data_IF_617749002251
#
_entry.id   IF_617749002251
#
_cell.length_a   1.000
_cell.length_b   1.000
_cell.length_c   1.000
_cell.angle_alpha   90.00
_cell.angle_beta   90.00
_cell.angle_gamma   90.00
#
_symmetry.space_group_name_H-M   'P 1'
#
loop_
_entity.id
_entity.type
_entity.pdbx_description
1 polymer ?
#
# COMPACT_ATOMS: atom_id res chain seq x y z
N UNK A 1 14.92 10.41 -18.69
CA UNK A 1 14.60 9.73 -17.12
C UNK A 1 15.96 10.43 -16.57
N UNK A 2 15.90 11.12 -15.03
CA UNK A 2 16.58 11.48 -14.31
C UNK A 2 17.45 10.00 -13.47
N UNK A 3 18.47 10.05 -12.48
CA UNK A 3 19.32 8.90 -12.16
C UNK A 3 18.33 8.22 -10.85
N UNK A 4 17.59 9.00 -10.31
CA UNK A 4 16.69 8.39 -9.48
C UNK A 4 15.54 7.61 -10.18
N UNK A 5 14.93 7.89 -10.79
CA UNK A 5 13.80 7.36 -11.48
C UNK A 5 14.72 5.92 -12.23
N UNK A 6 16.13 6.09 -13.06
CA UNK A 6 16.57 5.09 -13.24
C UNK A 6 16.84 3.86 -12.17
N UNK A 7 17.07 4.51 -11.08
CA UNK A 7 17.67 3.57 -9.63
C UNK A 7 16.23 3.15 -9.12
N UNK A 8 14.89 3.50 -9.25
CA UNK A 8 13.89 3.00 -8.71
C UNK A 8 13.66 1.86 -10.14
N UNK A 9 13.54 2.38 -10.69
CA UNK A 9 13.21 0.94 -12.26
C UNK A 9 14.18 0.25 -12.28
N UNK A 10 15.74 -0.12 -11.92
CA UNK A 10 16.38 -1.22 -12.13
C UNK A 10 16.87 -1.39 -10.81
N UNK A 11 16.52 -1.22 -9.94
CA UNK A 11 17.04 -1.64 -8.63
C UNK A 11 15.67 -2.25 -7.50
N UNK A 12 14.87 -0.79 -7.75
CA UNK A 12 13.61 -1.60 -6.42
C UNK A 12 12.41 -2.37 -7.32
N UNK A 13 12.02 -2.23 -8.81
CA UNK A 13 10.95 -2.69 -9.11
C UNK A 13 11.75 -4.29 -9.15
N UNK A 14 12.50 -4.55 -9.88
CA UNK A 14 12.87 -5.84 -9.13
C UNK A 14 13.07 -6.47 -7.88
N UNK A 15 13.50 -5.90 -6.52
CA UNK A 15 13.62 -6.43 -5.32
C UNK A 15 12.10 -6.61 -4.98
N UNK A 16 10.86 -5.64 -5.48
CA UNK A 16 9.71 -5.57 -5.24
C UNK A 16 9.04 -7.06 -6.05
N UNK A 17 9.59 -7.15 -7.22
CA UNK A 17 8.75 -8.62 -7.78
C UNK A 17 9.50 -9.99 -7.20
N UNK A 18 10.36 -9.62 -6.77
CA UNK A 18 11.18 -11.19 -5.99
C UNK A 18 10.42 -11.07 -4.71
N UNK A 19 10.39 -9.75 -3.64
CA UNK A 19 10.03 -9.54 -2.59
C UNK A 19 8.01 -10.29 -2.49
N UNK A 20 7.26 -9.86 -3.14
CA UNK A 20 5.83 -10.04 -3.91
C UNK A 20 6.28 -11.92 -4.04
N UNK A 21 6.80 -12.21 -4.95
CA UNK A 21 6.87 -13.63 -5.51
C UNK A 21 7.39 -14.77 -4.12
N UNK A 22 8.39 -14.19 -3.41
CA UNK A 22 8.41 -14.75 -2.01
C UNK A 22 7.21 -14.89 -1.03
N UNK A 23 6.52 -13.70 -1.42
CA UNK A 23 5.13 -13.33 -0.29
C UNK A 23 4.29 -14.16 -0.78
N UNK A 24 3.81 -14.73 -1.85
CA UNK A 24 2.88 -15.78 -2.30
C UNK A 24 3.19 -16.83 -2.20
N UNK A 25 4.21 -17.45 -2.55
CA UNK A 25 5.23 -18.52 -1.09
C UNK A 25 5.42 -18.88 -0.41
N UNK A 26 5.60 -17.84 0.81
CA UNK A 26 5.29 -17.76 2.35
C UNK A 26 3.61 -18.46 2.43
N UNK A 27 3.06 -17.37 1.51
CA UNK A 27 1.64 -17.27 2.05
C UNK A 27 1.09 -18.62 1.35
N UNK A 28 1.16 -19.60 0.45
CA UNK A 28 1.03 -21.09 0.35
C UNK A 28 0.92 -22.18 2.40
N UNK A 29 1.57 -21.48 3.14
CA UNK A 29 1.13 -21.99 4.37
C UNK A 29 0.79 -21.13 5.53
N UNK A 30 0.84 -19.92 5.33
CA UNK A 30 0.33 -18.84 5.97
C UNK A 30 -0.22 -17.52 5.47
N UNK A 31 -1.93 -18.21 5.41
CA UNK A 31 -2.76 -16.97 4.46
C UNK A 31 -2.96 -15.71 5.21
N UNK A 32 -2.67 -15.76 6.16
CA UNK A 32 -2.83 -14.28 7.06
C UNK A 32 -2.49 -12.92 6.18
N UNK A 33 -1.54 -13.02 5.46
CA UNK A 33 -1.39 -12.18 4.06
C UNK A 33 -0.08 -11.07 5.35
N UNK A 34 0.14 -11.38 6.47
CA UNK A 34 0.76 -10.56 7.38
C UNK A 34 2.17 -10.41 6.76
N UNK A 35 3.14 -11.67 5.91
CA UNK A 35 4.58 -11.88 5.22
C UNK A 35 4.36 -10.33 4.03
N UNK A 36 3.15 -10.48 3.27
CA UNK A 36 3.58 -9.49 2.60
C UNK A 36 3.78 -8.05 3.20
N UNK A 37 2.61 -7.79 4.06
CA UNK A 37 3.19 -6.18 4.75
C UNK A 37 4.66 -6.33 5.75
N UNK A 38 5.28 -7.43 5.85
CA UNK A 38 6.45 -7.43 6.59
C UNK A 38 7.58 -6.81 5.42
N UNK A 39 7.18 -7.48 4.43
CA UNK A 39 8.35 -6.94 3.03
C UNK A 39 7.94 -5.83 2.50
N UNK A 40 6.66 -5.30 2.59
CA UNK A 40 6.61 -4.45 2.09
C UNK A 40 6.84 -2.98 2.96
N UNK A 41 7.08 -3.33 3.77
CA UNK A 41 7.46 -2.05 4.66
C UNK A 41 8.85 -2.27 4.87
N UNK A 42 9.60 -3.35 4.63
CA UNK A 42 11.28 -3.48 4.41
C UNK A 42 11.35 -2.62 3.63
N UNK A 43 10.28 -3.06 2.06
CA UNK A 43 10.80 -2.31 0.92
C UNK A 43 10.63 -1.18 1.10
N UNK A 44 9.68 -0.28 1.53
CA UNK A 44 9.64 0.78 1.55
C UNK A 44 10.58 1.78 2.37
N UNK A 45 11.31 1.06 3.37
CA UNK A 45 12.29 1.66 4.46
C UNK A 45 13.29 1.85 3.32
N UNK A 46 13.36 0.36 2.46
CA UNK A 46 14.88 0.48 1.86
C UNK A 46 14.80 1.80 0.78
N UNK A 47 13.51 1.74 0.07
CA UNK A 47 13.30 2.13 -1.20
C UNK A 47 13.61 3.99 -0.52
N UNK A 48 13.38 4.37 0.98
CA UNK A 48 13.28 5.24 1.70
C UNK A 48 15.19 6.04 1.72
N UNK A 49 15.80 5.38 2.36
CA UNK A 49 17.30 4.84 2.87
C UNK A 49 17.92 5.01 1.61
N UNK A 50 17.77 4.80 0.23
CA UNK A 50 18.40 4.19 -1.24
C UNK A 50 18.11 5.90 -1.87
N UNK A 51 17.00 6.55 -1.80
CA UNK A 51 16.59 7.60 -2.23
C UNK A 51 16.87 8.95 -1.54
N UNK A 52 17.75 9.05 -0.17
CA UNK A 52 18.12 9.81 1.16
C UNK A 52 16.77 10.83 1.28
N UNK A 53 15.68 10.09 1.17
CA UNK A 53 14.35 10.37 1.89
C UNK A 53 14.38 10.25 2.99
N UNK A 54 14.44 11.27 4.25
CA UNK A 54 14.44 11.52 5.62
C UNK A 54 12.45 11.49 5.62
N UNK A 55 12.34 10.89 6.73
CA UNK A 55 10.97 10.88 7.01
C UNK A 55 10.58 11.19 8.56
N UNK A 56 9.79 12.09 9.38
CA UNK A 56 9.44 12.24 10.37
C UNK A 56 7.87 11.66 10.44
N UNK A 57 7.91 11.21 11.32
CA UNK A 57 6.31 10.72 11.96
C UNK A 57 6.24 10.87 13.50
N UNK A 58 5.38 12.28 13.35
CA UNK A 58 4.23 13.22 14.27
C UNK A 58 3.24 12.70 14.50
N UNK A 59 2.95 12.48 16.13
CA UNK A 59 1.65 12.09 16.25
C UNK A 59 1.48 10.36 16.41
N UNK A 60 2.71 9.78 16.58
CA UNK A 60 2.80 7.99 16.48
C UNK A 60 2.01 7.51 17.91
N UNK A 61 2.07 8.56 19.03
CA UNK A 61 1.24 8.16 20.00
C UNK A 61 -0.49 8.02 19.82
N UNK A 62 -1.22 8.37 18.60
CA UNK A 62 -2.15 8.81 18.20
C UNK A 62 -2.88 7.30 17.57
N UNK A 63 -2.14 6.28 17.90
CA UNK A 63 -2.72 5.20 16.80
C UNK A 63 -1.56 3.98 18.10
N UNK A 64 -2.43 2.72 18.28
CA UNK A 64 -1.80 2.08 18.62
C UNK A 64 -1.93 0.25 17.55
N UNK A 65 -1.05 -0.33 17.88
CA UNK A 65 -0.42 -1.61 17.13
C UNK A 65 -1.68 -2.96 16.89
N UNK A 66 -2.42 -2.42 17.89
CA UNK A 66 -3.12 -3.50 18.89
C UNK A 66 -4.70 -3.26 18.21
N UNK A 67 -5.03 -2.22 17.70
CA UNK A 67 -5.88 -1.93 17.30
C UNK A 67 -5.87 -1.42 15.53
N UNK A 68 -7.32 -1.05 15.23
CA UNK A 68 -7.41 -1.43 13.51
C UNK A 68 -7.88 -0.25 13.43
N UNK A 69 -7.71 0.82 11.97
CA UNK A 69 -7.83 2.02 11.72
C UNK A 69 -8.30 2.10 10.65
N UNK A 70 -8.96 2.90 9.84
CA UNK A 70 -9.30 3.83 8.61
C UNK A 70 -8.39 4.86 8.69
N UNK A 71 -7.44 4.63 8.26
CA UNK A 71 -6.40 5.40 7.91
C UNK A 71 -6.69 6.30 6.57
N UNK A 72 -7.18 7.73 6.68
CA UNK A 72 -7.22 8.16 5.21
C UNK A 72 -5.77 9.68 4.72
N UNK A 73 -5.39 10.24 3.50
CA UNK A 73 -4.32 10.80 3.23
C UNK A 73 -4.68 11.07 2.34
N UNK A 74 -4.02 12.42 1.73
CA UNK A 74 -3.39 12.85 0.62
C UNK A 74 -2.85 12.15 -0.40
N UNK A 75 -2.84 12.03 -1.81
CA UNK A 75 -2.15 11.64 -2.97
C UNK A 75 -1.40 12.33 -3.84
N UNK A 76 -0.04 12.88 -2.95
CA UNK A 76 0.98 13.74 -3.69
C UNK A 76 1.96 12.80 -4.65
N UNK A 77 2.26 11.84 -4.51
CA UNK A 77 3.44 10.83 -5.18
C UNK A 77 3.07 9.39 -5.27
N UNK A 78 4.25 8.95 -6.04
CA UNK A 78 4.56 7.68 -6.00
C UNK A 78 4.94 7.47 -4.57
N UNK A 79 5.82 7.80 -4.09
CA UNK A 79 6.93 7.63 -2.78
C UNK A 79 5.46 7.51 -1.57
N UNK A 80 3.92 7.64 -1.67
CA UNK A 80 3.42 7.72 -0.87
C UNK A 80 3.05 6.14 -0.07
N UNK A 81 2.93 5.59 -0.86
CA UNK A 81 2.95 4.35 -0.50
C UNK A 81 3.76 3.40 -0.07
N UNK A 82 5.09 3.22 -0.15
CA UNK A 82 6.08 3.01 -0.04
C UNK A 82 6.12 3.55 1.44
N UNK A 83 6.41 4.79 1.23
CA UNK A 83 5.89 5.64 2.59
C UNK A 83 6.26 4.72 3.69
N UNK A 84 4.62 5.59 3.58
CA UNK A 84 3.14 4.55 4.58
C UNK A 84 3.35 3.28 5.08
N UNK A 85 3.79 2.28 4.17
CA UNK A 85 4.11 0.60 4.20
C UNK A 85 5.51 0.74 5.31
N UNK A 86 6.18 1.60 5.02
CA UNK A 86 7.63 2.17 5.69
C UNK A 86 7.80 2.26 7.19
N UNK A 87 6.88 3.30 7.25
CA UNK A 87 6.86 4.08 8.78
C UNK A 87 5.81 3.93 9.44
N UNK A 88 4.39 3.33 8.95
CA UNK A 88 2.73 3.31 9.89
C UNK A 88 3.48 1.67 10.58
N UNK A 89 3.16 1.36 12.00
CA UNK A 89 3.05 0.14 11.87
C UNK A 89 2.38 -1.27 12.24
N UNK A 90 1.22 -0.41 10.64
CA UNK A 90 -0.07 -1.07 10.49
C UNK A 90 0.17 -1.84 10.03
N UNK A 91 -0.29 -2.97 9.54
CA UNK A 91 -0.88 -4.23 8.22
C UNK A 91 -1.70 -3.46 7.15
N UNK A 92 -1.61 -2.20 6.74
CA UNK A 92 -2.36 -1.58 5.96
C UNK A 92 -2.45 -1.93 4.85
N UNK A 93 -3.86 -2.14 4.78
CA UNK A 93 -4.54 -3.04 3.21
C UNK A 93 -5.18 -1.48 2.31
N UNK A 94 -4.64 -1.22 1.38
CA UNK A 94 -4.81 -0.19 0.68
C UNK A 94 -6.45 -0.14 -0.39
N UNK A 95 -6.95 0.54 -0.21
CA UNK A 95 -8.04 0.54 -2.06
C UNK A 95 -6.98 1.04 -2.99
N UNK A 96 -7.13 0.12 -4.00
CA UNK A 96 -6.43 -0.20 -5.15
C UNK A 96 -7.04 -0.69 -6.31
N UNK A 97 -6.68 0.04 -7.65
CA UNK A 97 -7.51 -0.16 -8.68
C UNK A 97 -7.70 -1.23 -9.61
N UNK A 98 -8.42 -1.67 -9.82
CA UNK A 98 -8.87 -3.52 -10.39
C UNK A 98 -8.21 -3.69 -11.05
N UNK A 99 -7.70 -2.80 -12.16
CA UNK A 99 -6.53 -2.82 -13.07
C UNK A 99 -5.36 -3.37 -12.78
N UNK A 100 -4.73 -2.82 -11.34
CA UNK A 100 -3.42 -3.63 -10.67
C UNK A 100 -3.69 -5.02 -10.24
N UNK A 101 -4.78 -5.71 -10.01
CA UNK A 101 -5.89 -7.29 -9.74
C UNK A 101 -5.04 -7.84 -10.72
N UNK A 102 -4.66 -7.49 -12.27
CA UNK A 102 -5.09 -8.16 -13.30
C UNK A 102 -3.14 -8.21 -13.79
N UNK A 103 -2.51 -7.66 -13.08
CA UNK A 103 -0.94 -7.85 -13.54
C UNK A 103 -0.52 -9.49 -12.67
N UNK A 104 0.51 -9.83 -13.22
CA UNK A 104 0.79 -11.12 -12.67
C UNK A 104 2.03 -11.03 -11.89
N UNK A 105 2.07 -12.15 -10.88
CA UNK A 105 2.61 -11.35 -9.37
C UNK A 105 2.06 -10.53 -7.94
N UNK A 106 1.82 -9.25 -8.80
CA UNK A 106 1.76 -8.05 -8.28
C UNK A 106 0.35 -7.86 -7.85
N UNK A 107 -0.56 -8.15 -8.92
CA UNK A 107 -2.08 -8.12 -8.63
C UNK A 107 -2.70 -9.18 -7.51
N UNK A 108 -1.72 -10.62 -8.05
CA UNK A 108 -2.23 -11.45 -6.98
C UNK A 108 -1.44 -11.14 -5.90
N UNK A 109 -0.56 -11.13 -5.59
CA UNK A 109 0.09 -10.47 -3.95
C UNK A 109 -0.64 -9.27 -3.24
N UNK A 110 -0.97 -8.58 -4.12
CA UNK A 110 -2.14 -7.34 -3.58
C UNK A 110 -3.53 -8.14 -2.60
N UNK A 111 -4.38 -9.01 -4.04
CA UNK A 111 -5.18 -9.56 -3.03
C UNK A 111 -4.78 -11.07 -2.29
N UNK A 112 -4.03 -11.52 -2.19
CA UNK A 112 -3.38 -12.53 -1.12
C UNK A 112 -3.24 -11.44 0.43
N UNK A 113 -2.91 -10.28 0.07
CA UNK A 113 -2.41 -9.49 1.38
C UNK A 113 -3.74 -8.75 2.05
N UNK A 114 -4.81 -8.99 1.20
CA UNK A 114 -6.15 -8.13 1.46
C UNK A 114 -6.29 -6.81 1.25
N UNK A 115 -5.44 -6.58 0.32
CA UNK A 115 -5.93 -5.32 -0.96
C UNK A 115 -7.60 -5.41 -1.31
N UNK A 116 -8.09 -3.91 -0.98
CA UNK A 116 -9.53 -3.85 -1.63
C UNK A 116 -9.91 -3.33 -3.16
N UNK A 117 -9.89 -4.22 -3.98
CA UNK A 117 -9.83 -4.02 -5.67
C UNK A 117 -10.92 -3.28 -5.83
N UNK A 118 -10.66 -2.03 -6.59
CA UNK A 118 -11.65 -0.78 -7.21
C UNK A 118 -12.07 -0.50 -8.32
N UNK A 119 -13.17 -0.56 -9.09
CA UNK A 119 -13.23 0.37 -10.65
C UNK A 119 -13.63 1.91 -10.11
N UNK A 120 -12.69 2.47 -10.46
CA UNK A 120 -12.85 3.92 -10.29
C UNK A 120 -13.47 4.59 -11.36
N UNK A 121 -14.36 5.80 -10.72
CA UNK A 121 -15.62 6.58 -11.98
C UNK A 121 -16.99 5.73 -12.37
N UNK A 122 -17.23 5.13 -11.57
CA UNK A 122 -19.00 4.45 -11.03
C UNK A 122 -19.06 4.35 -9.73
N UNK A 123 -20.12 5.60 -9.59
CA UNK A 123 -20.83 6.22 -8.01
C UNK A 123 -21.03 4.90 -7.32
N UNK A 124 -21.42 3.58 -7.97
CA UNK A 124 -21.84 2.21 -6.99
C UNK A 124 -20.72 1.70 -6.47
N UNK A 125 -19.58 1.61 -7.07
CA UNK A 125 -18.27 1.34 -6.75
C UNK A 125 -17.79 1.83 -5.69
N UNK A 126 -17.88 3.36 -5.73
CA UNK A 126 -17.49 3.74 -4.47
C UNK A 126 -18.10 3.89 -3.11
N UNK A 127 -19.49 3.17 -3.04
CA UNK A 127 -19.80 2.46 -2.18
C UNK A 127 -19.28 1.36 -1.53
N UNK A 128 -19.13 0.18 -3.07
CA UNK A 128 -19.08 -0.31 -2.36
C UNK A 128 -17.46 -1.26 -1.82
N UNK A 129 -17.00 -0.01 -2.14
CA UNK A 129 -14.95 0.03 -1.79
C UNK A 129 -15.47 0.56 0.09
N UNK A 130 -16.71 1.38 0.47
CA UNK A 130 -16.58 1.64 1.44
C UNK A 130 -17.09 0.93 2.27
N UNK A 131 -17.90 -0.49 1.90
CA UNK A 131 -18.88 -1.49 2.24
C UNK A 131 -17.41 -2.35 2.70
N UNK A 132 -16.75 -2.86 1.84
CA UNK A 132 -15.64 -3.49 1.59
C UNK A 132 -14.41 -3.13 2.72
N UNK A 133 -14.23 -1.73 2.76
CA UNK A 133 -13.00 -1.65 3.59
C UNK A 133 -13.75 -1.01 5.34
N UNK A 134 -15.35 -1.32 5.49
CA UNK A 134 -15.91 -1.46 6.84
C UNK A 134 -15.93 -3.13 7.05
N UNK A 135 -15.97 -3.80 6.08
CA UNK A 135 -16.54 -5.58 6.68
C UNK A 135 -14.33 -5.74 6.79
N UNK A 136 -13.42 -5.01 6.00
CA UNK A 136 -11.93 -5.42 6.63
C UNK A 136 -11.79 -4.89 7.91
N UNK A 137 -12.61 -3.49 8.35
CA UNK A 137 -11.87 -3.67 9.50
C UNK A 137 -12.40 -3.91 10.70
N UNK A 138 -13.87 -4.71 10.58
CA UNK A 138 -14.65 -5.57 11.45
C UNK A 138 -13.91 -6.53 11.60
N UNK A 139 -13.26 -7.10 10.55
CA UNK A 139 -12.08 -8.46 10.42
C UNK A 139 -10.90 -8.31 10.93
N UNK A 140 -10.73 -7.18 11.74
CA UNK A 140 -9.23 -6.98 12.59
C UNK A 140 -8.21 -6.66 11.75
N UNK A 141 -8.68 -5.80 10.74
CA UNK A 141 -7.28 -5.04 9.88
C UNK A 141 -7.49 -3.41 9.40
N UNK A 142 -6.55 -3.21 9.55
CA UNK A 142 -6.39 -1.47 9.19
C UNK A 142 -6.02 -1.54 7.48
N UNK A 143 -7.08 -0.28 7.11
CA UNK A 143 -7.58 -0.15 5.88
C UNK A 143 -7.08 1.38 5.55
N UNK A 144 -6.47 1.72 4.49
CA UNK A 144 -6.23 2.90 3.83
C UNK A 144 -6.40 3.41 2.40
N UNK A 145 -7.22 4.81 2.22
CA UNK A 145 -7.20 5.15 1.73
C UNK A 145 -7.07 6.30 1.42
N UNK A 146 -7.27 6.76 0.05
CA UNK A 146 -6.57 8.27 -1.10
C UNK A 146 -7.92 8.69 -1.49
N UNK A 147 -8.58 9.44 -0.50
CA UNK A 147 -10.11 9.96 -1.39
C UNK A 147 -9.95 10.59 -2.43
N UNK A 148 -9.25 11.49 -2.97
CA UNK A 148 -8.92 12.12 -4.10
C UNK A 148 -9.08 11.18 -5.35
N UNK A 149 -8.71 9.78 -5.07
CA UNK A 149 -9.34 8.67 -6.09
C UNK A 149 -8.51 8.27 -7.66
N UNK A 150 -6.94 10.09 -7.38
CA UNK A 150 -6.11 10.15 -7.89
C UNK A 150 -4.85 10.83 -7.61
N UNK A 151 -3.87 10.76 -8.14
CA UNK A 151 -2.98 11.81 -7.81
C UNK A 151 -2.85 13.03 -8.05
N UNK A 152 -2.19 14.26 -7.12
CA UNK A 152 -2.18 15.43 -7.58
C UNK A 152 -1.33 15.74 -8.39
N UNK A 153 -1.31 16.28 -9.93
CA UNK A 153 -0.45 16.54 -10.53
C UNK A 153 0.42 17.86 -10.37
N UNK A 154 0.35 18.73 -9.43
CA UNK A 154 0.43 19.87 -8.82
C UNK A 154 1.54 19.94 -7.73
N UNK A 155 1.07 18.77 -6.84
CA UNK A 155 0.99 18.49 -5.50
C UNK A 155 0.33 19.56 -4.43
N UNK A 156 -0.91 19.78 -4.94
CA UNK A 156 -1.98 20.96 -4.10
C UNK A 156 -2.89 19.69 -3.92
N UNK A 157 -3.53 19.86 -2.60
CA UNK A 157 -4.63 18.88 -2.33
C UNK A 157 -5.84 19.19 -3.17
N UNK A 158 -6.34 18.32 -4.03
CA UNK A 158 -7.35 17.99 -4.47
C UNK A 158 -8.77 17.65 -3.60
#
# INVERSE_FOLDING_TARGET
MNLRTLLFFLILVPIMIIGMSLSLLINLFDRTGNSFHRIAAWWGRFSAKLFGISIELIGSENYSTDQHYLVISNHAGMADIPLLLGTMKLNLRFVAKEELGKIPIFGWALKQAGYIMIRRGQNRDALKSLLSAAEALKNGHSIHIFPEGTRSETGELL
#
